data_IF_352595954526
#
_entry.id   IF_352595954526
#
_cell.length_a   1.000
_cell.length_b   1.000
_cell.length_c   1.000
_cell.angle_alpha   90.00
_cell.angle_beta   90.00
_cell.angle_gamma   90.00
#
_symmetry.space_group_name_H-M   'P 1'
#
loop_
_entity.id
_entity.type
_entity.pdbx_description
1 polymer ?
#
# COMPACT_ATOMS: atom_id res chain seq x y z
N UNK A 1 16.61 -12.77 -0.97
CA UNK A 1 15.30 -13.04 -2.78
C UNK A 1 14.42 -12.67 -2.51
N UNK A 2 13.75 -11.83 -3.79
CA UNK A 2 12.28 -11.19 -3.53
C UNK A 2 11.06 -12.51 -3.97
N UNK A 3 10.48 -12.88 -3.41
CA UNK A 3 9.76 -14.10 -3.93
C UNK A 3 8.09 -13.23 -4.66
N UNK A 4 8.78 -13.12 -5.80
CA UNK A 4 7.25 -12.44 -5.74
C UNK A 4 6.62 -13.25 -7.10
N UNK A 5 5.06 -13.18 -6.79
CA UNK A 5 3.93 -14.18 -7.42
C UNK A 5 3.78 -13.52 -9.06
N UNK A 6 4.46 -12.19 -9.30
CA UNK A 6 4.34 -11.36 -10.38
C UNK A 6 5.61 -11.10 -11.20
N UNK A 7 5.80 -10.56 -12.45
CA UNK A 7 6.58 -9.92 -12.86
C UNK A 7 7.32 -8.87 -12.24
N UNK A 8 8.32 -8.47 -12.06
CA UNK A 8 8.86 -7.25 -11.42
C UNK A 8 8.01 -6.01 -11.81
N UNK A 9 8.27 -5.66 -13.34
CA UNK A 9 7.64 -4.34 -13.83
C UNK A 9 5.84 -4.40 -13.50
N UNK A 10 5.28 -5.16 -13.63
CA UNK A 10 3.94 -5.66 -13.33
C UNK A 10 3.56 -5.47 -11.77
N UNK A 11 4.62 -6.08 -10.60
CA UNK A 11 4.65 -5.85 -9.50
C UNK A 11 4.24 -4.16 -8.83
N UNK A 12 5.72 -3.68 -9.74
CA UNK A 12 5.87 -1.88 -9.25
C UNK A 12 4.88 -1.12 -9.78
N UNK A 13 4.09 -1.53 -11.44
CA UNK A 13 2.94 -0.54 -11.77
C UNK A 13 1.90 -1.19 -10.56
N UNK A 14 1.61 -1.79 -10.29
CA UNK A 14 0.02 -2.49 -9.09
C UNK A 14 0.52 -1.60 -8.39
N UNK A 15 2.01 -1.36 -7.77
CA UNK A 15 2.02 -0.60 -5.74
C UNK A 15 2.01 0.82 -6.41
N UNK A 16 2.20 1.13 -7.89
CA UNK A 16 2.46 2.45 -8.37
C UNK A 16 0.70 3.15 -8.16
N UNK A 17 0.03 2.20 -8.96
CA UNK A 17 -1.88 2.48 -9.23
C UNK A 17 -1.93 2.85 -7.75
N UNK A 18 -1.32 1.58 -6.77
CA UNK A 18 -2.20 1.90 -5.21
C UNK A 18 -2.03 3.27 -4.91
N UNK A 19 -0.92 3.91 -4.91
CA UNK A 19 -0.35 5.18 -4.34
C UNK A 19 -0.76 6.19 -5.30
N UNK A 20 -1.54 5.74 -6.65
CA UNK A 20 -1.82 7.31 -7.36
C UNK A 20 -3.41 7.04 -6.85
N UNK A 21 -4.10 6.21 -6.61
CA UNK A 21 -5.43 5.70 -5.82
C UNK A 21 -6.02 6.48 -4.91
N UNK A 22 -4.64 6.45 -3.91
CA UNK A 22 -4.85 6.94 -2.75
C UNK A 22 -4.56 8.66 -2.84
N UNK A 23 -4.04 9.23 -3.55
CA UNK A 23 -4.32 10.79 -3.53
C UNK A 23 -5.65 11.23 -4.39
N UNK A 24 -6.78 10.41 -4.95
CA UNK A 24 -7.71 10.91 -4.97
C UNK A 24 -8.77 10.91 -3.61
N UNK A 25 -8.53 9.85 -2.74
CA UNK A 25 -8.63 9.91 -1.35
C UNK A 25 -8.43 11.06 -0.10
N UNK A 26 -7.47 11.39 -0.55
CA UNK A 26 -6.62 12.32 0.22
C UNK A 26 -7.08 13.77 0.12
N UNK A 27 -7.37 14.00 -1.94
CA UNK A 27 -7.83 15.16 -2.04
C UNK A 27 -9.07 15.72 -1.71
N UNK A 28 -9.42 15.24 -0.85
CA UNK A 28 -11.46 15.26 -0.39
C UNK A 28 -11.24 16.23 0.33
N UNK A 29 -11.75 17.14 0.36
CA UNK A 29 -11.71 18.79 1.32
C UNK A 29 -12.11 18.83 2.79
N UNK A 30 -12.81 17.62 2.85
CA UNK A 30 -13.18 17.47 4.61
C UNK A 30 -12.00 16.25 5.13
N UNK A 31 -11.21 15.99 4.30
CA UNK A 31 -10.19 14.52 4.60
C UNK A 31 -11.50 13.49 4.00
N UNK A 32 -10.67 12.29 3.72
CA UNK A 32 -10.92 11.18 3.58
C UNK A 32 -12.20 10.49 4.23
N UNK A 33 -13.67 9.94 4.05
CA UNK A 33 -14.27 9.38 4.89
C UNK A 33 -13.80 7.91 5.66
N UNK A 34 -14.35 7.59 6.76
CA UNK A 34 -13.89 6.00 7.12
C UNK A 34 -13.89 5.10 6.02
N UNK A 35 -14.76 4.57 5.53
CA UNK A 35 -15.18 4.01 4.45
C UNK A 35 -14.27 3.92 3.35
N UNK A 36 -13.84 4.95 2.95
CA UNK A 36 -13.13 5.34 1.62
C UNK A 36 -11.28 4.63 2.24
N UNK A 37 -11.22 5.14 3.06
CA UNK A 37 -10.14 4.61 3.78
C UNK A 37 -9.66 3.51 3.93
N UNK A 38 -10.72 2.68 4.63
CA UNK A 38 -11.23 1.02 4.97
C UNK A 38 -11.30 0.37 3.21
N UNK A 39 -12.20 0.92 2.39
CA UNK A 39 -11.95 0.22 0.92
C UNK A 39 -10.80 0.36 0.43
N UNK A 40 -10.28 1.58 0.59
CA UNK A 40 -9.10 1.54 -0.55
C UNK A 40 -7.73 0.34 0.32
N UNK A 41 -7.78 0.46 1.52
CA UNK A 41 -6.81 -0.34 2.71
C UNK A 41 -7.62 -1.68 2.27
N UNK A 42 -8.41 -1.96 2.46
CA UNK A 42 -8.36 -3.38 1.52
C UNK A 42 -7.70 -3.94 0.11
N UNK A 43 -8.08 -2.68 -0.54
CA UNK A 43 -7.94 -3.25 -2.08
C UNK A 43 -6.39 -2.90 -2.24
N UNK A 44 -5.47 -2.31 -1.57
CA UNK A 44 -4.04 -2.69 -1.14
C UNK A 44 -4.21 -3.48 -0.84
N UNK A 45 -4.56 -4.26 0.43
CA UNK A 45 -4.06 -5.57 0.66
C UNK A 45 -4.32 -6.34 -0.42
N UNK A 46 -5.21 -6.42 -0.65
CA UNK A 46 -5.51 -7.63 -2.08
C UNK A 46 -4.01 -7.20 -3.11
N UNK A 47 -4.31 -6.14 -3.58
CA UNK A 47 -2.77 -5.59 -4.18
C UNK A 47 -1.57 -6.35 -4.15
N UNK A 48 -1.02 -6.08 -2.10
CA UNK A 48 0.24 -6.78 -1.93
C UNK A 48 -0.12 -8.41 -1.94
N UNK A 49 -1.24 -8.91 -1.37
CA UNK A 49 -0.97 -10.48 -1.61
C UNK A 49 -1.41 -11.01 -3.06
N UNK A 50 -1.37 -10.20 -4.42
CA UNK A 50 -1.05 -10.53 -5.48
C UNK A 50 0.47 -10.73 -5.86
N UNK A 51 1.15 -9.49 -5.54
CA UNK A 51 2.65 -9.19 -5.26
C UNK A 51 3.66 -10.31 -4.69
N UNK A 52 3.21 -10.57 -3.62
CA UNK A 52 4.25 -11.15 -2.33
C UNK A 52 3.52 -13.07 -2.40
N UNK A 53 4.65 -13.29 -2.41
CA UNK A 53 4.39 -15.05 -1.66
C UNK A 53 3.73 -15.08 -0.57
N UNK A 54 3.32 -16.24 -0.03
CA UNK A 54 2.83 -16.36 1.45
C UNK A 54 3.94 -16.60 2.82
N UNK A 55 5.49 -16.63 1.83
CA UNK A 55 5.99 -16.39 2.93
C UNK A 55 7.14 -15.35 2.88
N UNK A 56 6.83 -14.12 2.17
CA UNK A 56 7.26 -12.66 2.12
C UNK A 56 6.66 -11.97 3.61
N UNK A 57 6.96 -11.23 4.06
CA UNK A 57 6.69 -10.49 5.29
C UNK A 57 6.06 -9.20 5.11
N UNK A 58 6.03 -8.65 3.56
CA UNK A 58 6.07 -7.79 3.21
C UNK A 58 4.20 -7.09 3.27
N UNK A 59 2.85 -8.62 3.07
CA UNK A 59 1.69 -8.56 3.59
C UNK A 59 1.46 -8.31 4.69
N UNK A 60 2.73 -8.51 5.64
CA UNK A 60 1.81 -9.07 7.13
C UNK A 60 2.28 -7.67 7.51
N UNK A 61 3.96 -6.50 7.16
CA UNK A 61 3.84 -5.23 7.62
C UNK A 61 3.17 -4.78 7.31
N UNK A 62 2.14 -4.34 5.98
CA UNK A 62 1.32 -3.29 5.73
C UNK A 62 0.09 -3.71 6.18
N UNK A 63 0.03 -4.89 6.82
CA UNK A 63 -1.41 -5.27 7.51
C UNK A 63 -1.22 -4.87 9.04
N UNK A 64 0.21 -4.55 9.46
CA UNK A 64 0.02 -3.91 10.94
C UNK A 64 0.09 -2.40 10.54
N UNK A 65 -0.27 -1.69 9.88
CA UNK A 65 -0.60 -0.13 9.41
C UNK A 65 -2.08 -0.74 9.66
N UNK A 66 -2.70 -0.08 11.31
CA UNK A 66 -3.84 -0.46 11.67
C UNK A 66 -4.63 0.40 10.92
N UNK A 67 -5.81 0.02 10.95
CA UNK A 67 -7.53 0.64 10.53
C UNK A 67 -7.26 1.90 11.61
N UNK A 68 -8.53 3.38 11.04
CA UNK A 68 -8.38 4.20 12.02
C UNK A 68 -9.00 3.34 13.67
N UNK A 69 -9.10 3.25 14.59
CA UNK A 69 -9.49 3.38 15.59
C UNK A 69 -11.09 3.06 15.45
N UNK A 70 -11.81 4.56 15.16
CA UNK A 70 -13.20 4.82 15.05
C UNK A 70 -13.40 5.97 13.86
N UNK A 71 -14.67 5.85 13.34
CA UNK A 71 -14.97 6.62 12.24
C UNK A 71 -15.06 8.28 12.91
N UNK A 72 -15.42 8.71 13.79
CA UNK A 72 -14.85 9.71 14.67
C UNK A 72 -14.31 10.49 14.06
N UNK A 73 -12.20 9.36 14.27
CA UNK A 73 -11.54 9.64 14.28
C UNK A 73 -10.86 10.02 12.74
N UNK A 74 -11.97 9.33 11.88
CA UNK A 74 -10.97 8.91 10.46
C UNK A 74 -10.44 10.39 9.44
N UNK A 75 -10.85 11.48 9.60
CA UNK A 75 -10.74 12.53 8.80
C UNK A 75 -8.71 13.14 9.25
N UNK A 76 -8.71 12.89 10.14
CA UNK A 76 -7.16 13.06 10.98
C UNK A 76 -6.51 12.10 11.36
N UNK A 77 -6.47 10.60 11.49
CA UNK A 77 -6.03 9.57 11.42
C UNK A 77 -5.83 8.42 9.89
N UNK A 78 -6.89 8.77 9.42
CA UNK A 78 -6.73 8.42 8.24
C UNK A 78 -5.75 9.17 7.16
N UNK A 79 -5.91 10.72 7.32
CA UNK A 79 -5.01 11.02 6.65
C UNK A 79 -3.58 10.34 7.24
N UNK A 80 -2.86 10.10 8.29
CA UNK A 80 -1.81 9.41 8.64
C UNK A 80 -1.41 7.94 8.50
N UNK A 81 -2.70 7.27 8.37
CA UNK A 81 -2.31 5.80 7.72
C UNK A 81 -1.84 5.78 6.49
N UNK A 82 -2.90 6.89 5.69
CA UNK A 82 -2.50 6.57 3.74
C UNK A 82 -1.02 6.98 3.62
N UNK A 83 -0.50 8.08 4.60
CA UNK A 83 0.76 8.45 4.34
C UNK A 83 1.65 7.09 5.29
N UNK A 84 1.64 6.21 5.92
CA UNK A 84 2.63 5.57 6.43
C UNK A 84 1.92 4.39 5.13
N UNK A 85 0.91 4.00 4.21
CA UNK A 85 0.98 3.00 3.52
C UNK A 85 1.71 3.83 2.47
N UNK A 86 1.63 4.79 1.88
CA UNK A 86 2.42 5.39 0.83
C UNK A 86 4.23 5.45 1.07
N UNK A 87 4.33 5.54 2.51
CA UNK A 87 5.73 5.10 2.69
C UNK A 87 6.32 3.74 2.61
N UNK A 88 5.99 2.74 2.93
CA UNK A 88 5.80 1.13 3.03
C UNK A 88 5.44 0.81 1.44
N UNK A 89 4.60 1.43 0.32
CA UNK A 89 4.20 1.14 -0.39
C UNK A 89 5.61 1.65 -1.88
N UNK A 90 6.16 2.66 -1.43
CA UNK A 90 7.46 3.48 -1.96
C UNK A 90 8.70 2.37 -1.38
N UNK A 91 8.47 2.21 -0.35
CA UNK A 91 10.18 1.11 0.24
C UNK A 91 9.74 -0.16 -0.61
N UNK A 92 8.79 -0.69 -1.22
CA UNK A 92 8.53 -1.80 -1.70
C UNK A 92 8.94 -1.68 -3.20
N UNK A 93 8.53 -0.49 -3.97
CA UNK A 93 8.37 -0.42 -5.38
C UNK A 93 10.64 -0.23 -5.03
N UNK A 94 10.76 -0.15 -4.18
CA UNK A 94 12.33 0.37 -4.34
C UNK A 94 13.14 -0.95 -4.04
N UNK A 95 12.89 -1.46 -3.08
CA UNK A 95 13.42 -2.84 -2.81
C UNK A 95 13.12 -3.80 -4.43
N UNK A 96 12.28 -3.65 -4.92
CA UNK A 96 11.74 -4.45 -6.27
C UNK A 96 12.85 -3.83 -7.34
N UNK A 97 13.10 -2.86 -7.26
CA UNK A 97 13.77 -1.80 -8.45
C UNK A 97 15.20 -2.06 -8.27
N UNK A 98 16.33 -2.51 -6.28
CA UNK A 98 16.86 -2.43 -6.84
C UNK A 98 17.33 -4.51 -6.90
N UNK A 99 16.69 -4.91 -6.51
CA UNK A 99 16.62 -6.06 -6.76
C UNK A 99 16.98 -6.86 -8.19
N UNK A 100 16.11 -5.62 -9.04
CA UNK A 100 16.65 -6.04 -10.63
C UNK A 100 17.30 -4.99 -11.56
N UNK A 101 18.25 -4.64 -10.25
CA UNK A 101 19.12 -3.67 -10.62
C UNK A 101 20.64 -4.65 -10.74
N UNK A 102 20.44 -5.76 -9.41
CA UNK A 102 21.52 -6.23 -9.39
C UNK A 102 21.10 -7.55 -9.54
N UNK A 103 20.26 -8.41 -10.03
CA UNK A 103 20.31 -9.37 -11.34
C UNK A 103 20.96 -9.07 -12.47
N UNK A 104 20.53 -7.77 -13.25
CA UNK A 104 20.95 -7.42 -14.62
C UNK A 104 22.69 -7.06 -14.72
#
# INVERSE_FOLDING_TARGET
MLNLKIPHAQAIALLEERIEAMKTIRATPDGPEYYDVVGWMSATHSAIDRVYGGEEIHPEEIRAIGLPACSCSAGRSGRMILEEYRAKLQDYIDEIRRFVSEEG
#
